data_IF_403222012410
#
_entry.id   IF_403222012410
#
_cell.length_a   1.000
_cell.length_b   1.000
_cell.length_c   1.000
_cell.angle_alpha   90.00
_cell.angle_beta   90.00
_cell.angle_gamma   90.00
#
_symmetry.space_group_name_H-M   'P 1'
#
loop_
_entity.id
_entity.type
_entity.pdbx_description
1 polymer ?
#
# COMPACT_ATOMS: atom_id res chain seq x y z
N UNK A 1 6.63 8.49 22.06
CA UNK A 1 5.41 6.86 22.17
C UNK A 1 5.54 5.90 21.21
N UNK A 2 5.98 4.82 21.36
CA UNK A 2 5.86 3.69 20.04
C UNK A 2 4.26 3.59 20.14
N UNK A 3 4.05 3.56 18.64
CA UNK A 3 2.70 3.26 18.20
C UNK A 3 2.82 1.15 18.38
N UNK A 4 1.49 0.73 18.77
CA UNK A 4 1.47 -0.62 18.46
C UNK A 4 1.68 -1.37 17.26
N UNK A 5 1.93 -2.39 16.74
CA UNK A 5 2.47 -3.65 15.75
C UNK A 5 0.91 -3.45 15.35
N UNK A 6 -0.57 -3.49 15.49
CA UNK A 6 -1.85 -3.69 15.40
C UNK A 6 -2.11 -2.20 14.69
N UNK A 7 -1.54 -0.78 15.43
CA UNK A 7 -1.62 0.52 14.61
C UNK A 7 -0.90 0.94 13.75
N UNK A 8 0.71 0.23 12.97
CA UNK A 8 1.03 0.54 12.00
C UNK A 8 0.47 0.13 10.74
N UNK A 9 0.41 0.48 10.20
CA UNK A 9 -0.39 0.21 8.71
C UNK A 9 0.81 0.21 7.85
N UNK A 10 0.82 -1.10 7.15
CA UNK A 10 2.13 -1.27 6.14
C UNK A 10 2.03 -0.24 4.70
N UNK A 11 1.03 0.20 4.74
CA UNK A 11 1.21 1.87 3.99
C UNK A 11 1.50 2.71 4.22
N UNK A 12 1.87 2.87 5.45
CA UNK A 12 2.83 4.07 6.07
C UNK A 12 4.43 3.37 6.11
N UNK A 13 4.80 2.54 6.17
CA UNK A 13 5.81 2.02 6.02
C UNK A 13 6.50 2.07 5.19
N UNK A 14 5.31 1.64 3.99
CA UNK A 14 6.34 1.62 1.61
C UNK A 14 5.80 3.22 1.80
N UNK A 15 5.26 4.53 2.20
CA UNK A 15 5.07 5.64 2.04
C UNK A 15 6.75 6.24 2.54
N UNK A 16 7.16 5.33 3.30
CA UNK A 16 8.35 6.47 4.28
C UNK A 16 9.77 5.83 3.73
N UNK A 17 9.42 4.54 3.51
CA UNK A 17 10.98 3.81 2.73
C UNK A 17 10.33 3.93 0.94
N UNK A 18 9.58 3.80 0.25
CA UNK A 18 9.77 3.80 -0.98
C UNK A 18 9.34 5.20 -1.70
N UNK A 19 8.16 6.38 -0.74
CA UNK A 19 7.63 7.47 -0.88
C UNK A 19 6.37 7.09 -1.44
N UNK A 20 5.35 8.34 -1.96
CA UNK A 20 4.07 8.00 -2.56
C UNK A 20 4.32 6.86 -3.41
N UNK A 21 2.58 6.32 -2.98
CA UNK A 21 2.80 5.03 -3.66
C UNK A 21 1.80 5.40 -5.06
N UNK A 22 2.27 6.06 -6.16
CA UNK A 22 1.39 6.35 -7.15
C UNK A 22 1.71 5.34 -8.77
N UNK A 23 0.64 5.30 -9.16
CA UNK A 23 1.19 4.18 -10.63
C UNK A 23 1.65 5.07 -11.71
N UNK A 24 1.60 6.22 -11.36
CA UNK A 24 2.26 7.21 -12.68
C UNK A 24 2.75 8.14 -11.97
N UNK A 25 4.33 8.50 -13.15
CA UNK A 25 4.88 9.80 -12.50
C UNK A 25 4.06 10.85 -12.57
N UNK A 26 3.85 11.34 -11.09
CA UNK A 26 3.21 12.71 -10.81
C UNK A 26 3.89 14.08 -11.67
N UNK A 27 5.25 13.93 -12.48
CA UNK A 27 5.78 14.46 -12.98
C UNK A 27 5.62 15.05 -14.19
N UNK A 28 4.10 14.54 -14.79
CA UNK A 28 4.04 15.00 -15.83
C UNK A 28 2.48 16.39 -15.42
N UNK A 29 3.15 17.24 -13.90
CA UNK A 29 2.15 18.14 -13.72
C UNK A 29 2.56 19.04 -15.08
N UNK A 30 3.92 18.94 -15.13
CA UNK A 30 4.51 20.06 -16.52
C UNK A 30 4.01 20.25 -17.81
N UNK A 31 3.15 19.27 -17.70
CA UNK A 31 2.04 18.65 -19.13
C UNK A 31 1.01 19.07 -19.29
N UNK A 32 0.48 19.79 -18.15
CA UNK A 32 -1.12 20.22 -17.28
C UNK A 32 -1.95 20.93 -18.92
N UNK A 33 -0.64 21.88 -19.48
CA UNK A 33 -1.16 23.24 -20.06
C UNK A 33 -1.59 22.64 -21.59
N UNK A 34 -1.19 21.06 -21.73
CA UNK A 34 -1.33 19.91 -23.12
C UNK A 34 -1.95 18.75 -22.67
N UNK A 35 -2.15 18.58 -21.85
CA UNK A 35 -3.20 17.76 -21.41
C UNK A 35 -4.20 17.35 -22.63
N UNK A 36 -4.45 16.55 -23.43
CA UNK A 36 -5.33 15.97 -24.26
C UNK A 36 -6.75 15.15 -23.26
N UNK A 37 -7.86 15.98 -23.13
CA UNK A 37 -8.81 15.48 -23.15
C UNK A 37 -9.34 14.42 -22.48
N UNK A 38 -8.43 13.46 -23.41
CA UNK A 38 -8.46 11.42 -23.08
C UNK A 38 -7.62 11.68 -22.11
N UNK A 39 -6.57 11.75 -22.17
CA UNK A 39 -5.50 10.96 -21.43
C UNK A 39 -5.89 11.85 -19.77
N UNK A 40 -6.88 13.10 -19.52
CA UNK A 40 -7.12 13.62 -18.38
C UNK A 40 -8.61 12.78 -17.69
N UNK A 41 -9.43 12.27 -18.77
CA UNK A 41 -10.20 10.74 -18.47
C UNK A 41 -9.64 9.81 -18.15
N UNK A 42 -8.80 9.35 -18.92
CA UNK A 42 -7.80 7.94 -18.54
C UNK A 42 -7.38 8.32 -17.15
N UNK A 43 -6.67 9.17 -16.91
CA UNK A 43 -6.26 9.72 -15.26
C UNK A 43 -7.38 9.66 -14.08
N UNK A 44 -8.65 10.26 -14.23
CA UNK A 44 -9.48 10.47 -13.30
C UNK A 44 -10.18 9.30 -13.19
N UNK A 45 -10.69 8.22 -14.07
CA UNK A 45 -11.43 6.93 -14.31
C UNK A 45 -10.30 6.05 -14.23
N UNK A 46 -8.98 6.02 -14.17
CA UNK A 46 -8.32 4.69 -14.25
C UNK A 46 -7.31 5.11 -13.29
N UNK A 47 -6.17 5.63 -13.28
CA UNK A 47 -5.62 5.83 -12.30
C UNK A 47 -5.52 6.48 -11.16
N UNK A 48 -6.85 7.60 -10.90
CA UNK A 48 -7.02 7.68 -9.63
C UNK A 48 -8.04 6.84 -9.18
N UNK A 49 -8.64 5.94 -9.67
CA UNK A 49 -9.19 4.66 -8.68
C UNK A 49 -8.56 3.64 -8.33
N UNK A 50 -7.31 3.32 -9.25
CA UNK A 50 -6.42 2.22 -8.77
C UNK A 50 -5.40 2.18 -8.14
N UNK A 51 -4.99 3.74 -8.09
CA UNK A 51 -4.23 4.50 -6.56
C UNK A 51 -5.30 4.91 -5.72
N UNK A 52 -6.26 4.90 -5.41
CA UNK A 52 -7.36 4.96 -4.36
C UNK A 52 -7.09 3.27 -3.72
N UNK A 53 -7.48 2.49 -5.10
CA UNK A 53 -7.75 0.87 -4.50
C UNK A 53 -6.24 0.47 -4.00
N UNK A 54 -5.15 0.97 -4.65
CA UNK A 54 -3.82 0.18 -3.93
C UNK A 54 -3.64 1.21 -2.42
N UNK A 55 -4.01 2.33 -2.24
CA UNK A 55 -3.97 2.90 -1.00
C UNK A 55 -4.76 2.61 -0.14
N UNK A 56 -5.93 2.00 -0.12
CA UNK A 56 -7.03 1.30 0.69
C UNK A 56 -6.49 -0.01 0.75
N UNK A 57 -5.87 -1.03 -0.07
CA UNK A 57 -5.44 -2.38 0.35
C UNK A 57 -3.74 -2.03 1.50
N UNK A 58 -3.25 -1.27 1.22
CA UNK A 58 -1.69 -1.10 2.09
C UNK A 58 -2.27 -1.02 3.16
N UNK A 59 -3.62 0.49 3.21
CA UNK A 59 -3.42 0.57 4.75
C UNK A 59 -4.64 -0.44 5.16
N UNK A 60 -5.31 -1.24 4.32
CA UNK A 60 -6.20 -2.45 5.30
C UNK A 60 -5.20 -3.30 6.25
N UNK A 61 -4.16 -3.68 5.79
CA UNK A 61 -2.82 -4.50 6.43
C UNK A 61 -2.29 -3.80 7.38
N UNK A 62 -2.00 -4.12 8.50
CA UNK A 62 -1.33 -3.87 9.54
C UNK A 62 0.14 -4.41 9.75
N UNK A 63 0.90 -4.38 10.40
CA UNK A 63 2.61 -4.57 10.84
C UNK A 63 2.30 -5.82 11.47
N UNK A 64 1.01 -6.18 12.31
CA UNK A 64 1.17 -7.10 12.95
C UNK A 64 0.05 -8.22 12.46
N UNK A 65 -0.51 -7.80 11.09
CA UNK A 65 -1.31 -9.08 10.46
C UNK A 65 0.14 -9.68 9.55
N UNK A 66 1.10 -8.79 8.88
CA UNK A 66 1.99 -9.43 8.12
C UNK A 66 2.86 -10.22 9.49
N UNK A 67 3.35 -10.06 10.33
CA UNK A 67 4.02 -10.72 11.81
C UNK A 67 3.47 -11.83 12.02
N UNK A 68 1.76 -12.37 12.05
CA UNK A 68 1.30 -13.37 12.48
C UNK A 68 1.02 -14.36 11.02
N UNK A 69 0.99 -13.69 9.77
CA UNK A 69 1.48 -14.38 8.30
C UNK A 69 2.75 -15.22 8.20
N UNK A 70 3.55 -14.29 8.86
CA UNK A 70 5.18 -14.90 8.47
C UNK A 70 5.15 -16.20 9.65
N UNK A 71 4.72 -15.70 10.53
CA UNK A 71 4.68 -17.16 12.03
C UNK A 71 3.71 -18.14 11.77
N UNK A 72 2.85 -18.01 11.00
CA UNK A 72 1.60 -19.14 10.18
C UNK A 72 2.34 -19.76 9.13
N UNK A 73 3.23 -18.99 8.27
CA UNK A 73 3.48 -19.88 7.01
C UNK A 73 5.09 -20.31 7.54
N UNK A 74 6.11 -19.94 8.64
CA UNK A 74 6.97 -20.58 8.98
C UNK A 74 7.12 -21.57 9.94
N UNK A 75 5.68 -21.82 10.32
CA UNK A 75 5.20 -22.95 11.22
C UNK A 75 5.89 -22.65 12.83
N UNK A 76 6.12 -20.94 13.09
CA UNK A 76 6.25 -21.29 14.40
C UNK A 76 5.62 -21.68 15.64
N UNK A 77 4.26 -21.11 15.04
CA UNK A 77 2.93 -22.02 15.46
C UNK A 77 3.00 -23.56 15.79
N UNK A 78 3.68 -24.36 14.84
CA UNK A 78 3.09 -26.02 14.53
C UNK A 78 4.62 -26.19 15.68
N UNK A 79 4.71 -25.76 16.36
CA UNK A 79 5.71 -26.46 17.48
C UNK A 79 4.58 -26.70 18.99
N UNK A 80 3.42 -26.84 18.72
CA UNK A 80 2.44 -27.15 19.39
C UNK A 80 3.18 -29.19 19.41
N UNK A 81 3.84 -29.16 20.57
CA UNK A 81 3.90 -31.00 20.97
C UNK A 81 2.68 -31.30 21.45
N UNK A 82 2.28 -32.56 20.59
CA UNK A 82 1.03 -33.53 21.01
C UNK A 82 1.58 -34.28 21.94
N UNK A 83 1.49 -33.80 23.23
CA UNK A 83 1.49 -34.98 24.10
C UNK A 83 0.83 -35.91 24.32
#
# INVERSE_FOLDING_TARGET
MSESPSDIKVGRILRVLEGPLSVTDEDDENSAANESSIRKCIRINVWEKMNSSLNELVDSVTLEDLAEDYRKRNGIDNTMYYI
#
